data_IF_281785163993
#
_entry.id   IF_281785163993
#
_cell.length_a   1.000
_cell.length_b   1.000
_cell.length_c   1.000
_cell.angle_alpha   90.00
_cell.angle_beta   90.00
_cell.angle_gamma   90.00
#
_symmetry.space_group_name_H-M   'P 1'
#
loop_
_entity.id
_entity.type
_entity.pdbx_description
1 polymer ?
#
# COMPACT_ATOMS: atom_id res chain seq x y z
N UNK A 1 10.95 -10.24 -11.52
CA UNK A 1 10.79 -10.65 -10.69
C UNK A 1 9.68 -10.48 -9.70
N UNK A 2 9.85 -8.81 -9.27
CA UNK A 2 9.09 -8.35 -8.59
C UNK A 2 7.33 -7.89 -8.28
N UNK A 3 6.72 -8.04 -9.95
CA UNK A 3 5.87 -8.21 -10.58
C UNK A 3 4.84 -9.42 -10.03
N UNK A 4 6.09 -10.38 -10.27
CA UNK A 4 5.27 -11.86 -9.95
C UNK A 4 5.26 -12.32 -8.29
N UNK A 5 6.38 -11.49 -7.53
CA UNK A 5 6.12 -11.74 -5.80
C UNK A 5 4.61 -11.15 -5.92
N UNK A 6 4.71 -9.70 -6.21
CA UNK A 6 3.48 -8.84 -5.66
C UNK A 6 2.07 -9.84 -6.16
N UNK A 7 2.53 -9.87 -7.15
CA UNK A 7 1.25 -10.98 -7.66
C UNK A 7 0.65 -12.48 -7.00
N UNK A 8 1.59 -12.47 -6.22
CA UNK A 8 1.10 -14.16 -5.48
C UNK A 8 0.73 -13.55 -4.04
N UNK A 9 0.15 -12.09 -3.25
CA UNK A 9 -0.58 -11.53 -2.47
C UNK A 9 -2.01 -11.51 -2.79
N UNK A 10 -2.77 -11.71 -2.23
CA UNK A 10 -4.57 -11.23 -2.24
C UNK A 10 -4.35 -9.97 -1.86
N UNK A 11 -3.70 -9.39 -1.11
CA UNK A 11 -3.48 -7.73 -1.32
C UNK A 11 -2.04 -6.87 -0.98
N UNK A 12 -1.97 -5.91 -1.55
CA UNK A 12 -0.48 -5.14 -1.90
C UNK A 12 -1.28 -3.52 -1.13
N UNK A 13 -0.98 -3.65 0.07
CA UNK A 13 -0.93 -2.06 0.79
C UNK A 13 0.20 -1.44 0.68
N UNK A 14 -0.14 -0.08 0.21
CA UNK A 14 1.63 0.77 0.26
C UNK A 14 1.10 1.97 0.83
N UNK A 15 2.15 1.90 1.83
CA UNK A 15 2.16 3.41 2.94
C UNK A 15 2.57 4.28 2.41
N UNK A 16 2.47 5.39 2.02
CA UNK A 16 2.98 6.57 1.25
C UNK A 16 2.99 7.90 2.11
N UNK A 17 4.23 8.35 2.24
CA UNK A 17 4.15 9.87 2.61
C UNK A 17 4.24 11.03 1.56
N UNK A 18 3.53 10.84 0.83
CA UNK A 18 2.90 11.55 -0.36
C UNK A 18 1.82 11.21 -0.94
N UNK A 19 1.40 11.61 -2.33
CA UNK A 19 0.67 10.98 -3.02
C UNK A 19 0.11 9.93 -3.53
N UNK A 20 0.86 9.25 -3.77
CA UNK A 20 0.77 7.53 -3.87
C UNK A 20 1.30 7.46 -5.11
N UNK A 21 2.68 8.02 -5.33
CA UNK A 21 3.13 8.25 -6.22
C UNK A 21 3.85 6.37 -6.58
N UNK A 22 4.12 5.71 -5.42
CA UNK A 22 4.44 4.09 -5.49
C UNK A 22 3.17 3.66 -5.89
N UNK A 23 2.35 3.62 -5.25
CA UNK A 23 1.36 2.59 -5.86
C UNK A 23 0.81 3.14 -7.24
N UNK A 24 1.22 3.87 -7.83
CA UNK A 24 0.92 4.42 -9.25
C UNK A 24 1.79 3.88 -9.68
N UNK A 25 3.00 3.98 -10.17
CA UNK A 25 4.14 2.94 -10.28
C UNK A 25 3.96 1.70 -10.39
N UNK A 26 3.35 1.11 -9.31
CA UNK A 26 3.50 -0.48 -9.05
C UNK A 26 1.82 -0.65 -10.16
N UNK A 27 0.93 -0.48 -9.66
CA UNK A 27 -0.18 -0.73 -11.05
C UNK A 27 0.30 -0.20 -12.55
N UNK A 28 0.56 1.07 -13.08
CA UNK A 28 1.17 1.00 -14.42
C UNK A 28 2.23 0.29 -14.76
N UNK A 29 3.02 -0.50 -14.04
CA UNK A 29 4.87 -1.19 -14.23
C UNK A 29 4.14 -2.83 -14.06
N UNK A 30 3.60 -3.02 -13.09
CA UNK A 30 3.00 -4.14 -13.15
C UNK A 30 1.66 -5.43 -12.57
N UNK A 31 0.83 -4.00 -13.30
CA UNK A 31 -0.43 -4.69 -13.54
C UNK A 31 -1.54 -5.24 -11.96
N UNK A 32 -0.52 -4.88 -10.69
CA UNK A 32 -1.22 -5.22 -9.56
C UNK A 32 -1.88 -4.37 -8.71
N UNK A 33 -2.89 -4.98 -8.02
CA UNK A 33 -3.75 -4.11 -7.51
C UNK A 33 -3.35 -3.52 -5.90
N UNK A 34 -2.22 -2.31 -6.25
CA UNK A 34 -1.72 -2.03 -4.82
C UNK A 34 -2.76 -0.94 -4.39
N UNK A 35 -2.87 -1.12 -3.06
CA UNK A 35 -3.74 0.10 -1.83
C UNK A 35 -3.07 1.24 -1.65
N UNK A 36 -3.09 2.20 -1.67
CA UNK A 36 -2.33 3.31 -1.52
C UNK A 36 -3.14 3.80 0.21
N UNK A 37 -2.44 4.08 1.10
CA UNK A 37 -2.36 4.60 2.16
C UNK A 37 -1.38 5.63 2.97
N UNK A 38 -1.90 7.26 2.10
CA UNK A 38 -1.51 8.55 2.02
C UNK A 38 -1.31 9.28 3.05
N UNK A 39 -0.54 9.03 4.03
CA UNK A 39 -0.29 10.42 5.22
C UNK A 39 0.49 11.43 4.82
N UNK A 40 0.08 12.20 4.44
CA UNK A 40 0.89 14.02 4.38
C UNK A 40 0.84 15.26 5.16
N UNK A 41 0.54 14.52 6.02
CA UNK A 41 0.99 15.62 7.66
C UNK A 41 2.29 16.30 7.73
N UNK A 42 3.45 16.04 7.06
CA UNK A 42 4.95 16.30 7.75
C UNK A 42 4.92 14.63 8.88
N UNK A 43 4.36 14.42 9.75
CA UNK A 43 4.81 12.89 10.50
C UNK A 43 5.16 12.00 9.92
N UNK A 44 5.97 11.31 10.50
CA UNK A 44 6.29 10.16 10.45
C UNK A 44 4.43 8.82 10.59
N UNK A 45 4.80 8.05 10.11
CA UNK A 45 3.85 6.80 9.86
C UNK A 45 4.15 6.53 11.56
N UNK A 46 2.68 6.68 12.41
CA UNK A 46 2.44 6.07 13.61
C UNK A 46 2.34 4.44 13.55
N UNK A 47 3.04 3.88 14.53
CA UNK A 47 2.69 1.89 14.42
C UNK A 47 1.19 1.72 14.60
N UNK A 48 0.58 2.49 15.49
CA UNK A 48 -0.66 2.05 15.72
C UNK A 48 -1.77 2.33 14.35
N UNK A 49 -1.40 3.93 13.96
CA UNK A 49 -2.01 3.79 12.34
C UNK A 49 -1.67 3.02 11.48
N UNK A 50 -0.79 2.57 10.82
CA UNK A 50 0.23 1.42 9.94
C UNK A 50 -0.75 -0.33 10.80
N UNK A 51 -0.64 -0.47 11.93
CA UNK A 51 -1.74 -1.42 12.49
C UNK A 51 -3.13 -1.77 12.57
N UNK A 52 -3.43 -0.35 12.50
CA UNK A 52 -5.45 -0.48 11.84
C UNK A 52 -5.37 -0.82 10.28
N UNK A 53 -5.11 0.25 9.88
CA UNK A 53 -4.74 -0.09 8.46
C UNK A 53 -4.50 -1.17 7.57
N UNK A 54 -3.50 -1.90 8.29
CA UNK A 54 -3.29 -3.28 7.83
C UNK A 54 -4.34 -4.20 8.14
N UNK A 55 -5.08 -4.14 9.76
CA UNK A 55 -5.82 -4.74 10.05
C UNK A 55 -7.07 -4.87 9.27
N UNK A 56 -7.79 -3.49 8.76
CA UNK A 56 -8.61 -3.25 8.13
C UNK A 56 -8.38 -3.60 7.04
N UNK A 57 -7.06 -3.86 5.83
CA UNK A 57 -6.60 -4.83 4.40
C UNK A 57 -6.88 -5.42 4.80
N UNK A 58 -6.21 -6.07 5.61
CA UNK A 58 -6.94 -8.07 5.64
C UNK A 58 -8.07 -8.54 5.74
N UNK A 59 -8.95 -7.75 6.50
CA UNK A 59 -10.69 -8.52 6.83
C UNK A 59 -11.42 -7.85 5.72
N UNK A 60 -11.11 -6.71 4.70
CA UNK A 60 -12.05 -5.84 4.14
C UNK A 60 -12.37 -7.17 3.05
N UNK A 61 -13.63 -7.63 2.68
CA UNK A 61 -13.74 -8.47 1.96
C UNK A 61 -14.06 -8.15 0.47
#
# INVERSE_FOLDING_TARGET
NLGEILGRYDKVVVPEMNLGQLATLLKAKYLVDAHSYNQVDGTPFKVEQLATVLKEAVHAR
#
